data_IF_052721281691
#
_entry.id   IF_052721281691
#
_cell.length_a   1.000
_cell.length_b   1.000
_cell.length_c   1.000
_cell.angle_alpha   90.00
_cell.angle_beta   90.00
_cell.angle_gamma   90.00
#
_symmetry.space_group_name_H-M   'P 1'
#
loop_
_entity.id
_entity.type
_entity.pdbx_description
1 polymer ?
#
# COMPACT_ATOMS: atom_id res chain seq x y z
N UNK A 1 -56.43 -40.09 -35.45
CA UNK A 1 -55.77 -40.99 -36.54
C UNK A 1 -53.93 -40.47 -36.85
N UNK A 2 -53.38 -41.17 -36.76
CA UNK A 2 -51.84 -41.71 -37.04
C UNK A 2 -50.84 -40.00 -36.29
N UNK A 3 -50.39 -40.96 -35.24
CA UNK A 3 -48.98 -40.92 -35.35
C UNK A 3 -47.94 -41.38 -36.35
N UNK A 4 -46.86 -40.27 -36.94
CA UNK A 4 -45.85 -41.88 -36.37
C UNK A 4 -44.51 -40.63 -35.33
N UNK A 5 -43.93 -41.75 -34.95
CA UNK A 5 -42.48 -41.68 -33.72
C UNK A 5 -41.58 -42.00 -35.18
N UNK A 6 -40.48 -40.91 -34.90
CA UNK A 6 -39.06 -40.72 -35.27
C UNK A 6 -38.38 -40.98 -33.90
N UNK A 7 -37.40 -41.66 -33.65
CA UNK A 7 -36.22 -42.21 -32.58
C UNK A 7 -34.93 -41.33 -32.83
N UNK A 8 -34.18 -40.56 -31.73
CA UNK A 8 -32.96 -40.62 -32.06
C UNK A 8 -32.17 -41.21 -30.91
N UNK A 9 -31.35 -42.55 -31.04
CA UNK A 9 -30.34 -43.14 -30.03
C UNK A 9 -29.52 -42.06 -29.57
N UNK A 10 -28.81 -41.37 -28.72
CA UNK A 10 -28.16 -41.17 -27.89
C UNK A 10 -27.62 -42.38 -26.76
N UNK A 11 -26.51 -42.52 -26.62
CA UNK A 11 -26.70 -43.45 -25.20
C UNK A 11 -26.45 -42.41 -23.97
N UNK A 12 -27.22 -42.76 -23.33
CA UNK A 12 -27.19 -42.10 -21.92
C UNK A 12 -25.89 -42.54 -20.99
N UNK A 13 -24.51 -42.58 -21.28
CA UNK A 13 -23.69 -42.64 -20.17
C UNK A 13 -23.40 -41.69 -19.67
N UNK A 14 -24.27 -41.20 -18.31
CA UNK A 14 -23.62 -40.17 -17.95
C UNK A 14 -23.57 -40.08 -16.62
N UNK A 15 -22.67 -41.42 -15.54
CA UNK A 15 -22.34 -42.07 -14.38
C UNK A 15 -21.95 -40.68 -13.69
N UNK A 16 -22.04 -40.66 -12.42
CA UNK A 16 -21.55 -39.65 -11.55
C UNK A 16 -20.45 -39.18 -11.92
N UNK A 17 -19.80 -38.56 -12.61
CA UNK A 17 -18.63 -37.75 -12.50
C UNK A 17 -17.78 -37.78 -10.83
N UNK A 18 -17.25 -38.52 -10.48
CA UNK A 18 -16.69 -38.67 -9.07
C UNK A 18 -16.47 -37.31 -8.71
N UNK A 19 -16.96 -36.78 -7.63
CA UNK A 19 -17.00 -35.66 -7.02
C UNK A 19 -15.42 -35.70 -6.54
N UNK A 20 -14.71 -35.05 -7.42
CA UNK A 20 -13.22 -35.00 -6.86
C UNK A 20 -13.10 -33.89 -5.67
N UNK A 21 -13.08 -34.60 -4.49
CA UNK A 21 -13.35 -33.93 -3.36
C UNK A 21 -11.83 -33.12 -3.41
N UNK A 22 -12.52 -31.73 -3.59
CA UNK A 22 -11.47 -30.57 -3.90
C UNK A 22 -10.41 -30.81 -2.54
N UNK A 23 -9.30 -30.58 -2.92
CA UNK A 23 -8.41 -30.82 -1.98
C UNK A 23 -8.69 -30.20 -0.65
N UNK A 24 -8.25 -30.57 0.08
CA UNK A 24 -8.79 -30.15 2.07
C UNK A 24 -7.22 -29.05 2.32
N UNK A 25 -7.26 -27.85 2.44
CA UNK A 25 -6.41 -27.34 3.27
C UNK A 25 -5.75 -27.85 4.65
N UNK A 26 -4.54 -28.42 4.62
CA UNK A 26 -3.70 -28.47 5.46
C UNK A 26 -3.17 -27.59 6.40
N UNK A 27 -2.48 -28.08 7.56
CA UNK A 27 -1.49 -27.04 8.45
C UNK A 27 0.53 -27.11 7.51
N UNK A 28 0.54 -25.91 7.16
CA UNK A 28 2.03 -25.70 6.86
C UNK A 28 3.19 -26.31 7.65
N UNK A 29 4.45 -27.24 6.57
CA UNK A 29 5.23 -27.88 7.34
C UNK A 29 6.55 -27.17 7.19
N UNK A 30 7.64 -27.61 7.56
CA UNK A 30 9.13 -27.23 7.49
C UNK A 30 9.29 -27.32 5.98
N UNK A 31 8.95 -28.48 5.60
CA UNK A 31 9.12 -29.00 3.97
C UNK A 31 8.25 -27.96 3.26
N UNK A 32 7.56 -27.99 3.80
CA UNK A 32 6.71 -26.88 2.54
C UNK A 32 7.16 -25.21 1.97
N UNK A 33 8.63 -25.03 2.55
CA UNK A 33 9.95 -23.92 2.91
C UNK A 33 9.58 -23.71 1.06
N UNK A 34 10.18 -24.86 0.23
CA UNK A 34 10.22 -24.59 -1.34
C UNK A 34 8.98 -24.25 -1.91
N UNK A 35 7.80 -24.72 -1.38
CA UNK A 35 6.88 -24.44 -2.28
C UNK A 35 6.85 -23.14 -1.65
N UNK A 36 6.24 -22.75 -0.95
CA UNK A 36 5.84 -21.10 -0.22
C UNK A 36 7.08 -20.33 -1.43
N UNK A 37 8.05 -20.42 -1.31
CA UNK A 37 8.87 -19.43 -2.26
C UNK A 37 8.55 -19.19 -3.29
N UNK A 38 9.06 -20.73 -4.10
CA UNK A 38 7.85 -21.11 -5.64
C UNK A 38 6.53 -20.33 -5.43
N UNK A 39 5.62 -20.52 -4.74
CA UNK A 39 4.42 -19.49 -4.74
C UNK A 39 4.14 -18.42 -4.66
N UNK A 40 4.95 -18.06 -3.94
CA UNK A 40 5.27 -16.56 -3.68
C UNK A 40 6.17 -15.64 -4.73
N UNK A 41 6.53 -16.64 -5.72
CA UNK A 41 7.49 -15.99 -6.71
C UNK A 41 6.40 -15.85 -7.92
N UNK A 42 5.67 -16.65 -7.60
CA UNK A 42 4.02 -17.11 -8.62
C UNK A 42 3.17 -15.27 -8.19
N UNK A 43 2.79 -15.56 -7.05
CA UNK A 43 1.67 -14.98 -6.54
C UNK A 43 1.63 -13.21 -6.64
N UNK A 44 3.41 -13.25 -6.44
CA UNK A 44 3.72 -11.48 -6.09
C UNK A 44 4.92 -11.04 -7.19
N UNK A 45 5.09 -9.88 -7.06
CA UNK A 45 6.34 -9.20 -7.90
C UNK A 45 7.33 -10.08 -7.78
N UNK A 46 8.68 -9.95 -7.81
CA UNK A 46 9.78 -10.44 -7.22
C UNK A 46 10.72 -9.81 -6.89
N UNK A 47 10.41 -8.39 -6.38
CA UNK A 47 10.89 -7.62 -5.18
C UNK A 47 10.12 -7.95 -3.73
N UNK A 48 8.84 -8.38 -3.92
CA UNK A 48 8.28 -8.55 -2.87
C UNK A 48 8.36 -10.00 -2.43
N UNK A 49 8.63 -11.12 -3.22
CA UNK A 49 8.27 -12.25 -2.96
C UNK A 49 9.51 -12.81 -2.45
N UNK A 50 10.23 -12.09 -2.57
CA UNK A 50 11.78 -12.44 -1.64
C UNK A 50 11.64 -11.80 -0.16
N UNK A 51 10.68 -11.21 0.48
CA UNK A 51 10.11 -10.84 1.89
C UNK A 51 9.11 -12.38 2.50
N UNK A 52 8.62 -13.07 1.66
CA UNK A 52 7.96 -13.66 2.01
C UNK A 52 9.08 -15.13 3.05
N UNK A 53 8.83 -15.74 3.80
CA UNK A 53 9.35 -16.64 4.36
C UNK A 53 8.41 -17.62 4.89
N UNK A 54 8.71 -18.86 4.91
CA UNK A 54 7.67 -19.39 5.61
C UNK A 54 7.76 -19.77 7.06
N UNK A 55 6.76 -19.33 7.80
CA UNK A 55 6.65 -19.49 9.21
C UNK A 55 6.78 -20.78 9.70
N UNK A 56 6.40 -20.57 11.53
CA UNK A 56 5.57 -21.97 11.77
C UNK A 56 4.69 -22.37 11.58
N UNK A 57 3.34 -21.46 11.68
CA UNK A 57 1.95 -21.32 11.77
C UNK A 57 1.45 -20.89 10.20
N UNK A 58 0.11 -21.59 9.68
CA UNK A 58 -0.13 -21.23 8.35
C UNK A 58 -1.06 -22.48 7.90
N UNK A 59 -1.86 -22.21 7.15
CA UNK A 59 -2.11 -23.30 6.00
C UNK A 59 -2.14 -23.38 4.55
N UNK A 60 -1.58 -24.61 4.14
CA UNK A 60 -1.27 -24.70 2.39
C UNK A 60 -2.24 -24.99 2.00
N UNK A 61 -2.53 -25.42 0.65
CA UNK A 61 -3.73 -26.14 -0.31
C UNK A 61 -2.97 -26.78 -1.03
N UNK A 62 -2.55 -27.85 -1.23
CA UNK A 62 -1.84 -28.50 -2.66
C UNK A 62 -2.82 -28.06 -3.62
N UNK A 63 -1.71 -28.78 -5.00
CA UNK A 63 -2.41 -28.65 -6.53
C UNK A 63 -1.69 -29.62 -6.88
N UNK A 64 -2.12 -30.30 -8.26
CA UNK A 64 -1.14 -31.43 -9.10
C UNK A 64 0.83 -31.03 -8.86
N UNK A 65 0.68 -29.52 -9.60
CA UNK A 65 1.74 -29.17 -9.92
C UNK A 65 2.73 -28.36 -8.66
N UNK A 66 2.41 -28.41 -7.24
CA UNK A 66 2.26 -28.18 -6.22
C UNK A 66 1.23 -27.40 -5.03
N UNK A 67 1.76 -25.71 -4.65
CA UNK A 67 0.92 -25.29 -3.78
C UNK A 67 0.24 -24.15 -4.72
N UNK A 68 -1.48 -24.96 -4.57
CA UNK A 68 -2.37 -23.38 -5.08
C UNK A 68 -2.58 -22.41 -4.18
N UNK A 69 -2.24 -22.51 -3.16
CA UNK A 69 -2.91 -21.32 -2.33
C UNK A 69 -2.09 -21.58 -1.10
N UNK A 70 -1.71 -20.53 0.00
CA UNK A 70 -0.83 -20.70 1.35
C UNK A 70 -1.63 -19.63 2.27
N UNK A 71 -1.92 -19.16 3.41
CA UNK A 71 -1.68 -18.17 4.50
C UNK A 71 -1.11 -18.49 5.13
N UNK A 72 0.05 -17.71 5.48
CA UNK A 72 1.17 -17.68 6.79
C UNK A 72 0.73 -16.54 8.00
N UNK A 73 0.69 -17.21 9.28
CA UNK A 73 0.06 -16.33 10.28
C UNK A 73 1.58 -16.26 11.20
N UNK A 74 1.45 -15.61 12.38
CA UNK A 74 1.80 -15.56 13.61
C UNK A 74 1.52 -14.68 14.78
N UNK A 75 1.92 -15.19 15.50
CA UNK A 75 1.87 -14.83 16.97
C UNK A 75 2.51 -13.84 17.70
N UNK A 76 1.87 -12.27 17.77
CA UNK A 76 2.84 -10.88 18.25
C UNK A 76 2.33 -11.01 19.65
N UNK A 77 3.29 -11.33 20.40
CA UNK A 77 3.43 -11.17 22.37
C UNK A 77 3.83 -9.71 22.18
N UNK A 78 2.67 -8.91 23.02
CA UNK A 78 2.56 -7.44 24.03
C UNK A 78 3.30 -7.32 25.19
N UNK A 79 3.33 -5.97 25.49
CA UNK A 79 3.56 -5.92 27.00
C UNK A 79 2.33 -6.26 27.49
N UNK A 80 2.81 -6.99 29.02
CA UNK A 80 1.80 -7.70 29.73
C UNK A 80 1.23 -9.23 29.28
N UNK A 81 1.82 -9.99 27.94
CA UNK A 81 1.93 -10.76 27.95
C UNK A 81 0.32 -11.38 26.42
N UNK A 82 0.05 -9.84 26.93
CA UNK A 82 -1.18 -10.11 25.62
C UNK A 82 -0.86 -10.39 23.93
N UNK A 83 -1.57 -11.56 23.77
CA UNK A 83 -1.36 -11.93 22.38
C UNK A 83 -1.96 -11.47 21.03
N UNK A 84 -1.43 -10.89 20.18
CA UNK A 84 -2.06 -10.35 19.07
C UNK A 84 -1.88 -11.47 17.68
N UNK A 85 -3.24 -12.07 17.17
CA UNK A 85 -2.42 -12.90 16.19
C UNK A 85 -2.29 -12.20 14.74
N UNK A 86 -1.86 -12.06 13.28
CA UNK A 86 -1.16 -11.06 12.60
C UNK A 86 -1.31 -12.46 11.31
N UNK A 87 -1.85 -11.72 10.16
CA UNK A 87 -2.13 -12.61 9.31
C UNK A 87 -1.30 -12.35 8.36
N UNK A 88 -0.10 -12.40 8.17
CA UNK A 88 1.29 -12.03 7.61
C UNK A 88 0.76 -12.14 5.85
N UNK A 89 0.55 -13.04 5.31
CA UNK A 89 0.82 -13.27 3.99
C UNK A 89 -0.44 -14.46 3.59
N UNK A 90 -1.87 -14.02 2.68
CA UNK A 90 -2.56 -14.55 1.64
C UNK A 90 -2.03 -14.81 0.22
N UNK A 91 -1.93 -15.97 -0.21
CA UNK A 91 -1.66 -15.90 -1.53
C UNK A 91 -2.12 -17.08 -2.46
N UNK A 92 -2.24 -17.04 -3.52
CA UNK A 92 -2.91 -18.10 -4.31
C UNK A 92 -2.15 -17.94 -5.54
N UNK A 93 -1.87 -19.01 -6.58
CA UNK A 93 -1.19 -18.88 -7.58
C UNK A 93 -2.00 -18.33 -8.64
N UNK A 94 -1.77 -17.36 -9.37
CA UNK A 94 -2.34 -16.98 -10.60
C UNK A 94 -3.37 -18.16 -11.18
N UNK A 95 -3.16 -19.63 -11.70
CA UNK A 95 -3.88 -20.61 -12.12
C UNK A 95 -5.21 -21.00 -11.52
N UNK A 96 -4.86 -20.67 -10.31
CA UNK A 96 -6.26 -21.01 -9.00
C UNK A 96 -6.52 -20.10 -8.59
N UNK A 97 -6.07 -18.57 -8.97
CA UNK A 97 -7.12 -17.68 -8.51
C UNK A 97 -9.10 -17.19 -9.10
N UNK A 98 -9.57 -16.43 -8.41
CA UNK A 98 -10.99 -16.24 -8.34
C UNK A 98 -11.52 -17.58 -8.09
N UNK A 99 -11.32 -18.33 -7.41
CA UNK A 99 -11.73 -19.55 -6.15
C UNK A 99 -11.96 -19.84 -5.29
N UNK A 100 -11.80 -18.69 -4.39
CA UNK A 100 -11.57 -18.32 -3.18
C UNK A 100 -11.48 -18.71 -2.50
N UNK A 101 -10.02 -18.98 -3.08
CA UNK A 101 -8.70 -19.61 -2.04
C UNK A 101 -8.39 -18.99 -0.75
N UNK A 102 -7.83 -17.95 -0.79
CA UNK A 102 -7.49 -17.17 0.02
C UNK A 102 -8.02 -16.99 1.00
N UNK A 103 -9.30 -16.35 0.93
CA UNK A 103 -10.31 -16.35 2.07
C UNK A 103 -10.77 -17.35 2.88
N UNK A 104 -10.78 -19.09 1.86
CA UNK A 104 -10.89 -19.74 2.87
C UNK A 104 -9.60 -20.15 3.72
N UNK A 105 -8.47 -20.43 2.81
CA UNK A 105 -7.38 -20.41 3.86
C UNK A 105 -7.61 -19.27 5.17
N UNK A 106 -7.55 -18.08 5.12
CA UNK A 106 -7.31 -17.36 5.77
C UNK A 106 -8.40 -17.05 7.33
N UNK A 107 -9.58 -17.65 6.74
CA UNK A 107 -10.57 -18.43 7.74
C UNK A 107 -9.94 -19.32 8.64
N UNK A 108 -9.45 -20.14 7.88
CA UNK A 108 -8.95 -21.17 8.78
C UNK A 108 -7.32 -20.30 9.86
N UNK A 109 -6.82 -19.60 9.36
CA UNK A 109 -5.59 -19.02 9.95
C UNK A 109 -5.90 -18.58 10.98
N UNK A 110 -7.12 -17.77 10.76
CA UNK A 110 -7.89 -16.89 11.68
C UNK A 110 -7.99 -17.92 13.22
N UNK A 111 -9.18 -19.10 12.69
CA UNK A 111 -9.43 -20.17 13.76
C UNK A 111 -8.37 -20.38 14.32
N UNK A 112 -7.19 -20.20 14.08
CA UNK A 112 -5.55 -20.98 14.74
C UNK A 112 -5.05 -20.22 15.39
N UNK A 113 -5.31 -18.61 15.24
CA UNK A 113 -4.95 -17.47 16.11
C UNK A 113 -6.16 -17.36 17.34
N UNK A 114 -7.34 -17.73 16.85
CA UNK A 114 -8.35 -17.88 17.99
C UNK A 114 -7.81 -19.00 19.24
N UNK A 115 -7.52 -19.99 18.55
CA UNK A 115 -7.17 -21.16 19.23
C UNK A 115 -5.52 -21.48 20.04
N UNK A 116 -5.03 -20.37 19.29
CA UNK A 116 -3.69 -20.28 20.20
C UNK A 116 -4.13 -18.83 21.04
N UNK A 117 -4.77 -18.32 21.72
CA UNK A 117 -5.37 -17.47 22.43
C UNK A 117 -5.32 -16.25 22.45
N UNK A 118 -5.50 -16.29 21.09
CA UNK A 118 -5.01 -14.27 20.73
C UNK A 118 -6.42 -13.77 20.52
N UNK A 119 -6.06 -12.72 22.04
CA UNK A 119 -7.29 -11.57 22.36
C UNK A 119 -7.65 -10.60 21.16
N UNK A 120 -6.71 -10.36 20.13
CA UNK A 120 -7.44 -9.92 18.75
C UNK A 120 -6.46 -10.46 17.73
N UNK A 121 -6.86 -10.21 16.45
CA UNK A 121 -6.44 -10.11 14.99
C UNK A 121 -5.96 -9.48 14.27
N UNK A 122 -4.68 -9.13 13.59
CA UNK A 122 -4.77 -7.96 12.59
C UNK A 122 -4.13 -8.13 11.49
N UNK A 123 -4.42 -7.72 10.49
CA UNK A 123 -3.59 -7.51 9.42
C UNK A 123 -3.13 -6.58 8.64
N UNK A 124 -2.74 -6.65 7.66
CA UNK A 124 -1.72 -5.36 6.67
C UNK A 124 -2.21 -5.62 5.49
N UNK A 125 -2.87 -4.24 5.29
CA UNK A 125 -3.13 -4.40 3.42
C UNK A 125 -2.82 -3.49 2.61
N UNK A 126 -2.04 -3.23 1.53
CA UNK A 126 -2.12 -2.01 0.98
C UNK A 126 -3.37 -1.22 0.67
N UNK A 127 -2.96 0.20 0.17
CA UNK A 127 -4.13 0.91 -0.29
C UNK A 127 -4.81 0.60 -1.12
N UNK A 128 -4.35 0.12 -2.73
CA UNK A 128 -4.82 -0.10 -3.46
C UNK A 128 -5.15 -1.65 -3.58
N UNK A 129 -5.17 -2.69 -2.82
CA UNK A 129 -5.03 -4.06 -2.78
C UNK A 129 -6.82 -4.52 -2.49
N UNK A 130 -7.34 -4.12 -3.70
CA UNK A 130 -8.81 -3.93 -3.87
C UNK A 130 -9.31 -5.60 -3.06
N UNK A 131 -8.71 -6.54 -4.04
CA UNK A 131 -8.80 -7.67 -3.90
C UNK A 131 -8.50 -8.26 -2.07
N UNK A 132 -7.77 -8.01 -1.43
CA UNK A 132 -7.24 -8.20 -0.09
C UNK A 132 -8.35 -7.69 0.63
N UNK A 133 -8.05 -6.31 0.68
CA UNK A 133 -9.36 -5.59 1.07
C UNK A 133 -10.92 -6.24 1.14
N UNK A 134 -11.61 -6.51 -0.35
CA UNK A 134 -12.40 -7.23 -0.27
C UNK A 134 -12.60 -8.41 0.03
N UNK A 135 -11.92 -9.21 0.66
CA UNK A 135 -11.22 -10.57 1.43
C UNK A 135 -11.31 -10.12 2.53
N UNK A 136 -10.54 -9.64 3.66
CA UNK A 136 -10.44 -9.39 4.74
C UNK A 136 -11.78 -8.57 5.38
N UNK A 137 -12.55 -7.60 4.82
CA UNK A 137 -13.35 -7.18 4.92
C UNK A 137 -15.13 -7.94 4.97
N UNK A 138 -15.20 -9.28 4.24
CA UNK A 138 -15.92 -10.43 4.53
C UNK A 138 -15.44 -10.94 5.84
N UNK A 139 -14.30 -11.17 5.79
CA UNK A 139 -14.03 -12.01 7.49
C UNK A 139 -14.07 -10.86 8.71
N UNK A 140 -14.41 -9.81 8.82
CA UNK A 140 -15.32 -8.81 10.12
C UNK A 140 -13.85 -7.80 9.85
N UNK A 141 -13.09 -7.55 9.26
CA UNK A 141 -11.70 -6.60 9.49
C UNK A 141 -12.21 -5.44 8.88
N UNK A 142 -11.84 -4.71 9.80
CA UNK A 142 -11.99 -3.17 9.17
C UNK A 142 -10.56 -2.39 9.40
N UNK A 143 -10.22 -1.29 8.70
CA UNK A 143 -9.17 0.08 8.83
C UNK A 143 -9.59 0.37 10.09
N UNK A 144 -8.44 0.38 10.94
CA UNK A 144 -8.22 1.35 12.52
C UNK A 144 -6.99 2.22 12.07
N UNK A 145 -7.51 3.38 12.84
CA UNK A 145 -6.35 4.47 12.68
C UNK A 145 -5.42 4.43 14.20
N UNK A 146 -4.35 5.24 14.37
CA UNK A 146 -3.97 5.46 15.35
C UNK A 146 -4.89 5.02 16.84
N UNK A 147 -5.56 6.33 16.88
CA UNK A 147 -6.20 6.62 18.03
C UNK A 147 -6.35 4.99 18.36
N UNK A 148 -7.42 4.39 17.48
CA UNK A 148 -8.06 3.10 17.46
C UNK A 148 -6.89 2.07 18.10
N UNK A 149 -5.86 1.64 17.06
CA UNK A 149 -4.74 1.34 17.59
C UNK A 149 -4.21 1.10 19.58
N UNK A 150 -3.82 2.88 19.64
CA UNK A 150 -3.91 2.80 20.84
C UNK A 150 -4.83 2.68 21.61
N UNK A 151 -6.38 2.74 21.58
CA UNK A 151 -7.54 1.94 22.74
C UNK A 151 -7.39 0.65 22.41
N UNK A 152 -6.98 0.21 21.26
CA UNK A 152 -7.34 -1.74 21.08
C UNK A 152 -6.23 -1.99 22.41
N UNK A 153 -4.76 -1.62 21.92
CA UNK A 153 -4.03 -2.38 22.51
C UNK A 153 -3.08 -1.76 23.75
N UNK A 154 -3.14 -0.28 24.24
CA UNK A 154 -2.38 0.72 24.93
C UNK A 154 -0.87 1.40 23.43
N UNK A 155 -0.80 2.16 24.26
CA UNK A 155 0.18 3.03 23.18
C UNK A 155 1.43 2.47 23.12
N UNK A 156 2.24 1.89 23.92
CA UNK A 156 3.46 0.85 24.16
C UNK A 156 2.94 -1.05 23.19
N UNK A 157 1.52 -1.24 23.60
CA UNK A 157 1.39 -2.26 22.75
C UNK A 157 1.30 -2.41 21.08
N UNK A 158 0.13 -0.69 21.08
CA UNK A 158 0.32 -0.58 19.49
C UNK A 158 1.83 -0.21 18.74
N UNK A 159 2.69 0.99 19.26
CA UNK A 159 4.13 0.88 18.77
C UNK A 159 4.86 -0.35 18.82
N UNK A 160 4.86 -1.82 19.66
CA UNK A 160 4.99 -3.08 19.48
C UNK A 160 4.40 -3.89 18.41
N UNK A 161 3.33 -3.64 18.30
CA UNK A 161 2.46 -4.56 16.73
C UNK A 161 3.21 -3.92 16.11
N UNK A 162 3.17 -2.38 15.50
CA UNK A 162 3.53 -1.41 14.29
C UNK A 162 5.29 -2.16 14.11
N UNK A 163 6.23 -2.31 14.97
CA UNK A 163 7.60 -3.03 15.10
C UNK A 163 7.43 -4.33 14.79
N UNK A 164 6.47 -4.87 15.20
CA UNK A 164 6.43 -6.56 15.09
C UNK A 164 5.46 -7.16 13.51
N UNK A 165 5.24 -5.66 13.06
CA UNK A 165 4.40 -5.81 11.58
C UNK A 165 5.37 -5.48 10.70
N UNK A 166 6.27 -4.58 10.94
CA UNK A 166 7.33 -3.62 9.77
C UNK A 166 6.13 -2.70 9.14
N UNK A 167 5.47 -2.76 9.83
CA UNK A 167 4.37 -1.39 9.18
C UNK A 167 5.11 0.41 9.04
N UNK A 168 6.60 0.51 9.58
CA UNK A 168 7.29 1.90 9.34
C UNK A 168 7.97 1.62 8.37
N UNK A 169 7.99 0.38 7.33
CA UNK A 169 8.87 0.37 6.03
C UNK A 169 8.07 0.26 5.11
N UNK A 170 6.57 0.14 5.11
CA UNK A 170 6.06 -0.39 4.19
C UNK A 170 4.99 0.46 3.88
N UNK A 171 4.90 1.94 3.28
CA UNK A 171 4.28 2.74 3.08
C UNK A 171 3.28 2.99 1.97
N UNK A 172 1.60 3.22 2.29
CA UNK A 172 0.43 3.17 1.54
C UNK A 172 -0.08 1.50 2.12
N UNK A 173 0.72 0.89 3.26
CA UNK A 173 -0.13 0.23 3.70
C UNK A 173 -1.33 0.56 5.18
N UNK A 174 -2.02 0.07 5.24
CA UNK A 174 -2.77 0.52 6.42
C UNK A 174 -3.17 -0.65 7.55
N UNK A 175 -3.28 -1.28 8.51
CA UNK A 175 -3.62 -1.81 9.51
C UNK A 175 -4.86 -2.07 9.82
N UNK A 176 -5.39 -3.22 9.59
CA UNK A 176 -7.13 -3.71 9.69
C UNK A 176 -6.82 -4.75 10.59
N UNK A 177 -7.82 -4.39 11.60
CA UNK A 177 -8.50 -5.13 13.11
C UNK A 177 -9.66 -5.83 12.74
N UNK A 178 -9.53 -7.16 12.87
CA UNK A 178 -11.27 -8.00 12.96
C UNK A 178 -12.23 -7.80 14.43
N UNK A 179 -13.53 -7.58 13.91
CA UNK A 179 -14.36 -7.00 14.86
C UNK A 179 -14.22 -5.39 15.47
N UNK A 180 -13.70 -4.70 14.54
CA UNK A 180 -13.50 -3.36 14.86
C UNK A 180 -14.48 -2.97 14.11
N UNK A 181 -15.57 -1.64 14.53
CA UNK A 181 -16.38 -1.07 13.69
C UNK A 181 -15.88 -0.11 12.66
N UNK A 182 -16.64 -0.30 12.01
CA UNK A 182 -16.14 0.89 10.70
C UNK A 182 -16.47 2.25 11.12
N UNK A 183 -14.55 2.92 11.19
CA UNK A 183 -14.48 4.62 11.26
C UNK A 183 -14.72 4.98 9.67
N UNK A 184 -15.72 5.94 9.82
CA UNK A 184 -16.04 6.88 8.33
C UNK A 184 -14.03 8.06 8.22
N UNK A 185 -13.84 7.67 6.84
CA UNK A 185 -12.78 8.39 6.72
C UNK A 185 -13.11 9.95 6.80
N UNK A 186 -12.46 10.48 7.52
CA UNK A 186 -12.72 12.15 7.64
C UNK A 186 -11.89 13.04 7.19
N UNK A 187 -12.15 12.93 5.80
CA UNK A 187 -11.11 13.63 5.06
C UNK A 187 -10.14 15.22 5.54
N UNK A 188 -10.40 15.53 5.89
CA UNK A 188 -9.90 16.71 6.65
C UNK A 188 -9.01 16.50 7.18
N UNK A 189 -9.17 15.66 8.31
CA UNK A 189 -8.31 14.96 8.94
C UNK A 189 -6.88 14.21 8.60
N UNK A 190 -7.46 13.46 7.55
CA UNK A 190 -6.12 12.19 6.49
C UNK A 190 -5.57 13.10 6.16
N UNK A 191 -5.79 14.63 5.59
CA UNK A 191 -4.85 15.68 4.82
C UNK A 191 -4.33 16.28 5.65
N UNK A 192 -4.46 16.96 6.77
CA UNK A 192 -3.89 17.64 8.05
C UNK A 192 -2.82 16.10 8.60
N UNK A 193 -3.14 15.23 8.09
CA UNK A 193 -2.17 14.15 8.61
C UNK A 193 -0.92 13.97 8.09
N UNK A 194 -1.51 13.48 7.13
CA UNK A 194 -0.29 13.56 5.75
C UNK A 194 0.27 14.84 5.71
N UNK A 195 -0.04 16.21 5.50
CA UNK A 195 0.64 17.31 5.15
C UNK A 195 1.42 17.66 6.48
N UNK A 196 0.77 17.50 7.66
CA UNK A 196 1.35 17.63 9.20
C UNK A 196 2.65 16.55 9.11
N UNK A 197 2.64 15.06 8.68
CA UNK A 197 3.68 14.79 9.00
C UNK A 197 5.12 14.67 7.98
N UNK A 198 4.33 15.64 6.40
CA UNK A 198 5.53 14.97 5.74
C UNK A 198 6.25 17.00 5.85
N UNK A 199 5.59 17.61 6.52
CA UNK A 199 5.71 19.02 7.01
C UNK A 199 6.88 18.87 8.18
N UNK A 200 6.61 17.87 9.41
CA UNK A 200 7.22 17.61 10.47
C UNK A 200 9.02 17.22 10.16
N UNK A 201 8.80 16.12 9.06
CA UNK A 201 9.68 15.80 8.43
C UNK A 201 10.75 16.58 7.63
N UNK A 202 9.73 17.27 6.54
CA UNK A 202 10.51 18.78 5.85
C UNK A 202 11.92 19.58 6.63
N UNK A 203 10.83 19.97 8.27
CA UNK A 203 11.64 20.69 9.17
C UNK A 203 12.77 19.96 9.34
N UNK A 204 12.37 18.90 9.92
CA UNK A 204 13.66 17.69 10.65
C UNK A 204 14.72 17.54 9.51
N UNK A 205 14.51 17.46 8.10
CA UNK A 205 15.77 17.37 6.94
C UNK A 205 16.23 18.19 6.83
N UNK A 206 15.20 19.60 7.01
CA UNK A 206 16.55 20.90 6.87
C UNK A 206 17.17 21.15 8.15
N UNK A 207 16.87 20.36 9.59
CA UNK A 207 17.40 20.81 10.46
C UNK A 207 18.94 20.11 10.73
N UNK A 208 18.49 18.80 9.76
CA UNK A 208 19.64 18.02 9.59
C UNK A 208 20.76 18.33 8.81
N UNK A 209 21.12 19.86 7.82
CA UNK A 209 21.71 20.15 7.21
C UNK A 209 22.63 19.37 6.42
N UNK A 210 21.73 18.50 5.38
CA UNK A 210 22.16 17.45 4.57
C UNK A 210 22.54 16.30 5.02
N UNK A 211 22.25 15.95 6.82
CA UNK A 211 22.40 14.67 6.92
C UNK A 211 23.70 14.57 7.99
N UNK A 212 23.27 13.39 9.08
CA UNK A 212 24.49 12.12 9.51
C UNK A 212 25.80 12.19 8.14
N UNK A 213 24.73 11.61 6.91
CA UNK A 213 25.86 10.66 6.34
C UNK A 213 26.94 12.03 5.46
N UNK A 214 26.69 12.97 5.56
CA UNK A 214 27.05 14.07 4.45
C UNK A 214 27.99 14.95 6.01
N UNK A 215 27.81 14.41 6.94
CA UNK A 215 28.88 15.40 8.05
C UNK A 215 27.74 16.14 8.09
N UNK A 216 26.59 16.50 8.04
CA UNK A 216 25.62 17.31 8.66
C UNK A 216 25.89 17.92 9.83
N UNK A 217 25.79 19.08 10.49
CA UNK A 217 25.96 19.35 11.85
C UNK A 217 23.99 19.95 12.14
N UNK A 218 23.24 19.41 13.32
CA UNK A 218 22.09 19.27 13.36
C UNK A 218 21.86 21.13 14.28
N UNK A 219 21.24 21.94 13.34
CA UNK A 219 20.60 23.26 13.48
C UNK A 219 19.17 23.62 13.81
N UNK A 220 18.74 23.90 14.52
CA UNK A 220 17.75 24.36 14.20
C UNK A 220 17.12 25.47 13.35
N UNK A 221 16.47 25.20 12.20
CA UNK A 221 15.60 26.09 11.08
C UNK A 221 15.58 27.38 11.58
N UNK A 222 15.48 28.02 10.98
CA UNK A 222 14.76 29.49 11.38
C UNK A 222 13.28 29.51 11.01
N UNK A 223 12.24 30.51 11.64
CA UNK A 223 11.02 30.50 11.50
C UNK A 223 10.84 30.54 9.64
N UNK A 224 11.75 31.34 9.45
CA UNK A 224 10.90 31.28 7.68
C UNK A 224 11.23 30.07 7.08
N UNK A 225 12.58 29.46 7.45
CA UNK A 225 12.96 28.27 6.57
C UNK A 225 11.94 26.94 6.90
N UNK A 226 11.52 27.10 8.39
CA UNK A 226 10.32 26.45 8.67
C UNK A 226 8.87 26.46 8.07
N UNK A 227 8.98 27.90 7.85
CA UNK A 227 7.30 28.02 7.19
C UNK A 227 7.38 27.85 5.72
N UNK A 228 8.20 28.37 5.09
CA UNK A 228 8.43 28.29 3.48
C UNK A 228 8.46 26.21 3.31
N UNK A 229 9.15 25.77 4.01
CA UNK A 229 8.71 24.06 4.00
C UNK A 229 7.44 23.80 4.17
N UNK A 230 6.71 24.23 5.26
CA UNK A 230 5.20 23.84 5.35
C UNK A 230 4.83 24.28 4.40
N UNK A 231 4.60 25.57 3.48
CA UNK A 231 4.02 26.24 2.57
C UNK A 231 4.13 25.18 1.33
N UNK A 232 5.59 24.86 1.42
CA UNK A 232 6.00 24.18 0.21
C UNK A 232 5.20 22.61 0.09
N UNK A 233 4.93 22.00 1.37
CA UNK A 233 4.47 20.86 1.40
C UNK A 233 2.88 21.10 1.08
N UNK A 234 2.26 21.88 1.44
CA UNK A 234 0.69 22.20 1.43
C UNK A 234 0.82 22.34 -0.01
N UNK A 235 1.34 23.24 -0.82
CA UNK A 235 1.17 23.21 -2.40
C UNK A 235 1.44 22.38 -2.77
N UNK A 236 2.21 21.77 -2.74
CA UNK A 236 3.05 20.54 -3.68
C UNK A 236 2.26 19.21 -3.50
N UNK A 237 1.26 19.19 -2.37
CA UNK A 237 0.59 18.13 -2.04
C UNK A 237 -0.63 18.27 -2.51
N UNK A 238 -1.08 20.07 -2.20
CA UNK A 238 -2.65 19.98 -2.30
C UNK A 238 -2.81 20.34 -3.80
N UNK A 239 -1.57 20.52 -4.66
CA UNK A 239 -2.02 20.83 -5.97
C UNK A 239 -1.91 19.09 -6.55
N UNK A 240 -0.85 18.26 -5.99
CA UNK A 240 -0.90 16.77 -6.54
C UNK A 240 -2.38 16.23 -6.23
N UNK A 241 -2.88 16.07 -4.99
CA UNK A 241 -4.11 15.79 -4.48
C UNK A 241 -5.30 16.26 -5.16
N UNK A 242 -5.48 18.00 -5.49
CA UNK A 242 -6.38 18.37 -6.24
C UNK A 242 -6.77 17.93 -7.99
N UNK A 243 -5.55 17.76 -8.70
CA UNK A 243 -5.39 17.05 -9.95
C UNK A 243 -5.78 16.02 -9.86
N UNK A 244 -5.20 15.20 -8.98
CA UNK A 244 -5.74 13.51 -8.82
C UNK A 244 -7.22 13.22 -8.44
N UNK A 245 -7.90 14.08 -7.63
CA UNK A 245 -9.04 14.38 -7.01
C UNK A 245 -10.42 14.93 -8.90
N UNK A 246 -9.87 15.87 -9.01
CA UNK A 246 -10.24 16.64 -10.56
C UNK A 246 -10.74 15.38 -11.54
N UNK A 247 -8.96 14.48 -11.90
CA UNK A 247 -8.75 13.34 -13.33
C UNK A 247 -10.08 12.49 -12.50
N UNK A 248 -9.85 12.12 -11.69
CA UNK A 248 -10.88 11.15 -11.26
C UNK A 248 -12.41 11.11 -11.46
N UNK A 249 -12.81 12.55 -11.06
CA UNK A 249 -14.01 13.01 -11.23
C UNK A 249 -14.35 13.31 -12.41
N UNK A 250 -13.80 13.66 -13.39
CA UNK A 250 -14.06 13.83 -14.82
C UNK A 250 -14.42 12.04 -15.02
N UNK A 251 -13.85 11.01 -14.86
CA UNK A 251 -14.03 10.08 -14.90
C UNK A 251 -14.78 8.96 -14.11
N UNK A 252 -15.80 10.12 -13.69
CA UNK A 252 -16.80 9.47 -12.74
C UNK A 252 -16.40 9.03 -11.98
N UNK A 253 -15.32 8.67 -11.27
CA UNK A 253 -14.92 7.72 -9.71
C UNK A 253 -15.18 8.96 -9.10
N UNK A 254 -15.61 8.68 -7.78
CA UNK A 254 -16.21 9.23 -6.55
C UNK A 254 -14.57 8.81 -5.54
N UNK A 255 -13.85 9.79 -5.26
CA UNK A 255 -12.73 9.45 -4.14
C UNK A 255 -12.40 10.21 -3.28
N UNK A 256 -12.02 9.47 -1.96
CA UNK A 256 -11.45 9.90 -0.67
C UNK A 256 -9.50 10.05 -0.83
N UNK A 257 -9.60 11.35 0.15
CA UNK A 257 -8.27 11.34 0.64
C UNK A 257 -7.99 10.43 1.70
N UNK A 258 -6.75 9.63 1.81
CA UNK A 258 -5.90 8.92 3.17
C UNK A 258 -4.82 9.02 3.10
N UNK A 259 -4.44 9.34 4.13
CA UNK A 259 -3.22 9.82 4.66
C UNK A 259 -2.40 8.19 4.86
N UNK A 260 -1.21 8.00 4.68
CA UNK A 260 0.02 7.28 5.14
C UNK A 260 0.33 6.97 6.26
N UNK A 261 0.00 6.35 7.50
CA UNK A 261 0.78 6.32 8.55
C UNK A 261 1.69 5.54 8.50
N UNK A 262 1.85 4.53 7.71
CA UNK A 262 3.22 3.57 7.23
C UNK A 262 4.10 4.33 6.40
N UNK A 263 5.55 3.70 6.61
CA UNK A 263 6.75 3.95 6.33
C UNK A 263 7.35 5.33 7.08
N UNK A 264 6.62 5.41 8.06
CA UNK A 264 7.60 6.58 9.17
C UNK A 264 8.84 6.22 9.55
N UNK A 265 9.49 5.17 9.75
CA UNK A 265 10.78 4.59 10.04
C UNK A 265 11.89 5.07 8.98
N UNK A 266 11.18 4.73 7.78
CA UNK A 266 11.77 4.88 6.46
C UNK A 266 12.32 6.71 6.19
N UNK A 267 11.13 7.28 5.95
CA UNK A 267 11.09 8.83 6.32
C UNK A 267 11.94 9.42 7.86
N UNK A 268 11.86 8.98 8.70
CA UNK A 268 12.54 9.39 9.74
C UNK A 268 14.06 9.30 9.04
N UNK A 269 14.23 7.97 8.86
CA UNK A 269 16.08 7.16 8.37
C UNK A 269 16.24 8.34 7.43
N UNK A 270 15.77 9.04 6.36
CA UNK A 270 16.11 9.52 5.19
C UNK A 270 16.16 11.15 5.65
N UNK A 271 15.17 11.59 6.44
CA UNK A 271 15.82 12.95 6.80
C UNK A 271 16.56 13.06 8.04
N UNK A 272 16.96 12.13 8.78
CA UNK A 272 17.80 12.22 9.84
C UNK A 272 19.40 11.80 8.82
N UNK A 273 19.46 10.73 8.22
CA UNK A 273 20.79 10.55 7.80
C UNK A 273 21.40 11.27 6.15
N UNK A 274 20.17 12.16 5.46
CA UNK A 274 20.34 12.46 4.17
C UNK A 274 19.90 13.94 4.22
N UNK A 275 19.10 14.68 5.05
CA UNK A 275 19.03 15.82 5.25
C UNK A 275 17.45 16.15 4.23
N UNK A 276 17.27 14.73 3.90
CA UNK A 276 16.13 14.71 2.52
C UNK A 276 14.68 14.42 2.98
N UNK A 277 13.90 14.73 2.01
CA UNK A 277 12.25 13.98 2.59
C UNK A 277 12.63 12.66 1.90
N UNK A 278 12.18 11.54 2.24
CA UNK A 278 11.23 10.35 1.70
C UNK A 278 9.56 10.88 1.76
N UNK A 279 8.96 11.06 0.84
CA UNK A 279 7.19 11.85 1.17
C UNK A 279 6.76 10.57 1.37
N UNK A 280 5.62 10.90 2.06
CA UNK A 280 4.85 10.03 2.83
C UNK A 280 3.05 10.55 1.88
N UNK A 281 2.38 11.49 1.00
CA UNK A 281 1.88 11.83 0.41
C UNK A 281 0.13 11.61 0.48
N UNK A 282 0.25 10.29 1.01
CA UNK A 282 -1.06 9.70 0.88
C UNK A 282 -1.19 9.49 -0.48
N UNK A 283 -2.64 9.18 -0.66
CA UNK A 283 -3.18 9.16 -1.82
C UNK A 283 -4.84 9.46 -2.18
N UNK A 284 -5.27 9.49 -3.43
CA UNK A 284 -7.05 9.15 -3.34
C UNK A 284 -7.48 7.81 -3.58
N UNK A 285 -8.04 7.35 -3.52
CA UNK A 285 -8.84 6.02 -2.84
C UNK A 285 -10.23 5.82 -3.17
N UNK A 286 -10.79 4.91 -3.98
CA UNK A 286 -12.73 4.54 -3.76
C UNK A 286 -12.96 4.86 -3.11
N UNK A 287 -14.06 5.96 -2.85
CA UNK A 287 -15.04 6.05 -2.12
C UNK A 287 -16.00 5.06 -1.35
N UNK A 288 -16.28 4.59 -2.50
CA UNK A 288 -16.83 2.64 -2.49
C UNK A 288 -16.09 1.79 -1.25
N UNK A 289 -16.46 1.17 -0.77
CA UNK A 289 -15.80 0.33 0.56
C UNK A 289 -15.91 -0.95 -0.52
N UNK A 290 -16.30 -1.37 -1.58
CA UNK A 290 -16.42 -2.65 -1.98
C UNK A 290 -16.09 -2.18 -3.79
N UNK A 291 -14.92 -1.38 -4.16
CA UNK A 291 -14.72 -0.86 -5.18
C UNK A 291 -13.68 -2.06 -5.77
N UNK A 292 -13.54 -2.81 -6.98
CA UNK A 292 -13.00 -3.41 -7.72
C UNK A 292 -11.60 -3.14 -8.56
N UNK A 293 -10.48 -3.58 -8.43
CA UNK A 293 -9.56 -2.66 -8.95
C UNK A 293 -9.80 -2.80 -11.03
N UNK A 294 -10.51 -3.61 -11.26
CA UNK A 294 -10.97 -3.59 -12.72
C UNK A 294 -11.19 -2.35 -13.00
N UNK A 295 -12.62 -2.12 -12.35
CA UNK A 295 -13.71 -1.25 -12.63
C UNK A 295 -12.93 0.49 -12.16
N UNK A 296 -12.29 0.33 -11.16
CA UNK A 296 -11.90 1.99 -10.67
C UNK A 296 -10.22 2.21 -11.11
N UNK A 297 -9.52 1.10 -11.43
CA UNK A 297 -7.96 1.21 -11.79
C UNK A 297 -8.37 1.87 -13.07
N UNK A 298 -8.66 1.89 -14.18
CA UNK A 298 -8.26 2.91 -15.32
C UNK A 298 -8.51 4.58 -14.75
N UNK A 299 -9.72 4.76 -14.24
CA UNK A 299 -9.41 5.93 -13.24
C UNK A 299 -8.92 6.44 -12.61
N UNK A 300 -7.97 5.69 -11.65
CA UNK A 300 -7.12 5.78 -10.80
C UNK A 300 -5.74 6.09 -11.18
N UNK A 301 -5.50 5.13 -12.53
CA UNK A 301 -4.69 5.94 -13.72
C UNK A 301 -4.55 7.05 -13.95
N UNK A 302 -5.50 7.58 -14.57
CA UNK A 302 -6.28 8.95 -14.98
C UNK A 302 -6.12 9.48 -14.13
N UNK A 303 -6.35 9.44 -12.63
CA UNK A 303 -6.37 10.16 -11.82
C UNK A 303 -4.12 10.48 -11.09
N UNK A 304 -3.78 8.96 -11.21
CA UNK A 304 -2.30 9.31 -10.79
C UNK A 304 -1.24 9.82 -11.79
N UNK A 305 -1.60 9.86 -12.76
CA UNK A 305 -0.87 10.79 -14.31
C UNK A 305 -1.09 12.33 -13.62
N UNK A 306 -2.51 12.68 -14.00
CA UNK A 306 -2.78 14.30 -13.77
C UNK A 306 -1.81 14.82 -12.42
N UNK A 307 -2.27 13.56 -11.09
CA UNK A 307 -1.31 13.88 -9.96
C UNK A 307 -0.14 14.20 -10.30
N UNK A 308 0.94 13.01 -10.59
CA UNK A 308 2.11 13.00 -10.91
C UNK A 308 2.55 14.08 -12.09
N UNK A 309 1.57 14.14 -13.14
CA UNK A 309 1.80 15.72 -13.96
C UNK A 309 1.87 16.99 -13.26
N UNK A 310 0.84 17.06 -12.56
CA UNK A 310 1.03 18.31 -12.05
C UNK A 310 2.60 19.16 -10.78
N UNK A 311 2.77 17.82 -10.01
CA UNK A 311 3.98 17.93 -9.57
C UNK A 311 4.72 17.93 -10.28
N UNK A 312 5.05 17.41 -11.91
CA UNK A 312 6.26 17.39 -12.73
C UNK A 312 6.36 18.89 -13.23
N UNK A 313 4.88 19.61 -13.47
CA UNK A 313 4.78 20.87 -13.84
C UNK A 313 5.26 22.11 -12.70
N UNK A 314 5.15 21.82 -11.67
CA UNK A 314 5.20 22.70 -10.50
C UNK A 314 7.43 22.31 -10.13
N UNK A 315 7.72 21.66 -10.06
CA UNK A 315 9.10 21.00 -10.40
C UNK A 315 9.73 21.83 -11.52
N UNK A 316 9.19 21.82 -12.19
CA UNK A 316 9.85 22.42 -13.62
C UNK A 316 10.00 23.69 -13.46
N UNK A 317 8.80 24.64 -13.24
CA UNK A 317 8.24 25.88 -12.84
C UNK A 317 9.51 26.03 -11.49
N UNK A 318 9.45 25.42 -10.41
CA UNK A 318 10.34 26.10 -9.89
C UNK A 318 11.81 25.81 -10.02
N UNK A 319 12.22 24.99 -10.84
CA UNK A 319 13.63 25.17 -11.23
C UNK A 319 14.19 26.37 -11.57
N UNK A 320 13.13 26.76 -12.79
CA UNK A 320 13.36 28.03 -13.74
C UNK A 320 13.19 29.04 -12.65
N UNK A 321 12.07 29.16 -11.56
CA UNK A 321 12.07 30.43 -10.40
C UNK A 321 13.37 30.38 -9.90
N UNK A 322 13.80 29.52 -9.22
CA UNK A 322 15.31 29.13 -8.37
C UNK A 322 16.33 30.01 -9.06
N UNK A 323 16.44 29.21 -11.00
CA UNK A 323 17.37 30.43 -11.17
C UNK A 323 17.06 31.69 -11.31
N UNK A 324 15.68 32.36 -11.68
CA UNK A 324 15.49 33.26 -12.63
C UNK A 324 15.54 34.50 -11.23
N UNK A 325 15.00 34.20 -10.33
CA UNK A 325 14.58 34.71 -8.86
C UNK A 325 15.55 34.64 -7.88
N UNK A 326 16.89 34.07 -8.19
CA UNK A 326 17.86 33.56 -6.88
C UNK A 326 18.40 35.13 -5.99
N UNK A 327 18.56 34.75 -5.00
CA UNK A 327 18.69 35.34 -3.67
C UNK A 327 17.38 36.73 -3.48
N UNK A 328 16.23 36.10 -4.33
CA UNK A 328 14.83 36.87 -3.46
C UNK A 328 14.10 35.83 -2.64
N UNK A 329 12.80 36.32 -2.17
CA UNK A 329 11.53 35.32 -1.58
C UNK A 329 11.42 34.41 -2.63
N UNK A 330 11.17 34.62 -4.03
CA UNK A 330 10.73 33.92 -4.91
C UNK A 330 11.45 32.69 -4.84
N UNK A 331 13.05 33.05 -5.31
CA UNK A 331 13.88 31.89 -4.80
C UNK A 331 13.77 30.71 -4.17
N UNK A 332 13.88 31.53 -2.53
CA UNK A 332 13.50 30.79 -1.62
C UNK A 332 12.43 30.10 -1.72
N UNK A 333 11.06 30.32 -2.12
CA UNK A 333 9.90 29.56 -2.20
C UNK A 333 10.20 28.21 -3.25
N UNK A 334 10.83 28.70 -3.91
CA UNK A 334 11.21 27.55 -5.26
C UNK A 334 12.33 26.76 -4.65
N UNK A 335 13.27 26.96 -3.71
CA UNK A 335 14.02 26.14 -3.49
C UNK A 335 13.14 25.50 -2.42
N UNK A 336 12.28 25.41 -1.70
CA UNK A 336 11.58 24.91 -0.87
C UNK A 336 10.82 24.05 -1.35
N UNK A 337 10.22 24.49 -2.68
CA UNK A 337 8.88 23.56 -3.43
C UNK A 337 10.09 22.30 -4.07
N UNK A 338 11.40 22.59 -4.86
CA UNK A 338 12.02 21.98 -4.45
C UNK A 338 12.66 20.46 -3.69
N UNK A 339 12.63 20.57 -2.82
CA UNK A 339 13.08 19.85 -1.45
C UNK A 339 11.53 19.20 -1.31
N UNK A 340 10.49 19.13 -1.40
CA UNK A 340 9.52 18.05 -1.32
C UNK A 340 9.02 17.44 -2.46
N UNK A 341 9.29 18.22 -3.82
CA UNK A 341 8.60 18.13 -4.90
C UNK A 341 9.74 17.05 -5.94
N UNK A 342 10.64 17.52 -5.55
CA UNK A 342 11.97 16.51 -6.38
C UNK A 342 11.78 14.75 -5.79
N UNK A 343 11.70 15.16 -4.51
CA UNK A 343 11.45 13.61 -4.13
C UNK A 343 10.50 12.45 -4.61
N UNK A 344 9.09 13.49 -4.04
CA UNK A 344 8.26 13.00 -4.48
C UNK A 344 7.88 13.00 -6.09
N UNK A 345 7.99 13.96 -6.84
CA UNK A 345 7.99 13.72 -8.18
C UNK A 345 8.88 11.90 -8.76
N UNK A 346 10.26 11.83 -8.09
CA UNK A 346 10.99 10.75 -8.12
C UNK A 346 10.04 9.04 -7.96
N UNK A 347 9.59 9.39 -6.67
CA UNK A 347 8.70 8.06 -6.36
C UNK A 347 7.19 7.88 -7.02
N UNK A 348 6.68 9.31 -7.67
CA UNK A 348 5.36 9.22 -8.36
C UNK A 348 5.29 8.63 -9.64
N UNK A 349 6.82 8.57 -10.49
CA UNK A 349 6.77 8.68 -11.53
C UNK A 349 7.80 7.34 -11.80
N UNK A 350 8.66 7.35 -10.92
CA UNK A 350 9.60 5.85 -11.86
C UNK A 350 9.76 4.49 -10.63
N UNK A 351 9.43 5.18 -9.72
CA UNK A 351 9.10 3.80 -8.42
C UNK A 351 8.09 2.85 -8.41
N UNK A 352 7.71 2.17 -9.65
CA UNK A 352 6.58 1.02 -9.94
C UNK A 352 6.33 -0.51 -9.11
N UNK A 353 7.58 -0.36 -8.41
CA UNK A 353 7.76 -1.37 -8.05
C UNK A 353 8.10 -1.46 -6.46
N UNK A 354 7.44 -2.92 -5.93
CA UNK A 354 7.27 -2.79 -4.44
C UNK A 354 8.83 -2.56 -3.78
N UNK A 355 9.35 -1.85 -2.91
CA UNK A 355 7.79 -1.56 -1.82
C UNK A 355 7.15 -0.57 -1.68
N UNK A 356 7.61 0.14 -3.13
CA UNK A 356 6.67 1.42 -3.37
C UNK A 356 5.76 1.42 -3.95
N UNK A 357 5.02 0.23 -4.37
CA UNK A 357 3.41 0.36 -4.94
C UNK A 357 2.54 0.50 -4.84
N UNK A 358 2.26 1.76 -3.61
CA UNK A 358 1.41 2.48 -3.04
C UNK A 358 1.38 4.18 -3.93
N UNK A 359 2.47 4.44 -4.30
CA UNK A 359 2.61 5.89 -5.16
C UNK A 359 2.04 5.50 -6.74
N UNK A 360 1.91 6.90 -7.29
CA UNK A 360 1.02 7.09 -8.59
C UNK A 360 2.06 5.92 -9.71
N UNK A 361 3.82 5.98 -9.81
CA UNK A 361 4.15 5.42 -10.67
C UNK A 361 3.24 3.51 -10.98
N UNK A 362 3.07 2.86 -10.55
CA UNK A 362 2.52 1.93 -10.14
C UNK A 362 1.23 1.44 -11.28
N UNK A 363 0.77 2.43 -10.69
CA UNK A 363 -1.23 2.69 -11.60
C UNK A 363 -1.00 3.04 -13.07
N UNK A 364 0.03 3.81 -12.93
CA UNK A 364 0.17 4.56 -14.68
C UNK A 364 1.46 3.55 -15.45
N UNK A 365 2.31 2.78 -14.53
CA UNK A 365 2.63 1.05 -15.28
C UNK A 365 2.08 0.40 -15.54
N UNK A 366 0.56 -0.19 -14.78
CA UNK A 366 0.18 -0.93 -15.46
C UNK A 366 -1.06 -1.08 -16.17
N UNK A 367 -1.43 0.38 -16.06
CA UNK A 367 -2.67 0.84 -17.29
C UNK A 367 -1.43 0.85 -18.98
N UNK A 368 -0.84 1.67 -18.60
CA UNK A 368 -0.05 2.68 -20.24
C UNK A 368 1.69 2.58 -19.75
N UNK A 369 1.99 1.69 -20.04
CA UNK A 369 3.55 1.30 -19.63
C UNK A 369 4.78 2.66 -20.65
N UNK A 370 4.06 2.84 -21.81
CA UNK A 370 4.77 3.59 -22.47
C UNK A 370 4.37 4.96 -21.76
N UNK A 371 3.43 5.57 -21.41
CA UNK A 371 3.28 6.36 -20.16
C UNK A 371 3.89 6.55 -19.18
N UNK A 372 3.98 5.93 -18.80
CA UNK A 372 4.93 5.41 -17.65
C UNK A 372 6.15 5.38 -17.97
N UNK A 373 6.48 5.14 -19.17
CA UNK A 373 8.32 4.97 -19.03
C UNK A 373 8.60 6.71 -19.52
N UNK A 374 7.82 7.19 -20.36
CA UNK A 374 7.93 9.20 -20.62
C UNK A 374 8.03 9.59 -19.53
N UNK A 375 6.64 9.53 -18.54
CA UNK A 375 7.23 9.93 -16.92
C UNK A 375 8.10 9.94 -16.28
N UNK A 376 8.51 8.69 -16.20
CA UNK A 376 9.72 8.10 -15.46
C UNK A 376 10.72 9.02 -15.32
N UNK A 377 11.25 9.02 -17.54
CA UNK A 377 12.15 10.12 -18.30
C UNK A 377 12.32 11.38 -17.61
N UNK A 378 11.48 11.86 -17.55
CA UNK A 378 10.72 13.32 -17.05
C UNK A 378 10.92 13.48 -15.60
N UNK A 379 10.50 12.39 -14.88
CA UNK A 379 10.88 12.74 -13.58
C UNK A 379 12.40 12.00 -13.20
N UNK A 380 12.89 11.59 -13.70
CA UNK A 380 14.80 11.46 -13.84
C UNK A 380 15.49 12.69 -14.04
N UNK A 381 15.04 13.17 -15.20
CA UNK A 381 15.67 14.42 -15.67
C UNK A 381 15.14 15.60 -14.87
N UNK A 382 14.31 15.89 -14.30
CA UNK A 382 13.56 17.01 -13.58
C UNK A 382 14.40 16.47 -12.15
N UNK A 383 14.76 15.67 -11.39
CA UNK A 383 15.10 15.62 -10.15
C UNK A 383 16.81 15.79 -10.73
N UNK A 384 17.32 15.60 -11.44
CA UNK A 384 18.64 15.95 -11.52
C UNK A 384 19.14 17.30 -12.13
N UNK A 385 18.16 17.78 -12.67
CA UNK A 385 18.27 19.28 -12.67
C UNK A 385 17.69 20.22 -11.56
#
# INVERSE_FOLDING_TARGET
>A
MMTPTASDGRPRNGGPVPEQSAPLPRPLRPEDEAGIARLAARAFPRSQAVFVRAGSEGFVLDAEDGLAAAVLVRVIVLPGGRRIGFVAWAMTDPAHQGRGLAPALARRGIARLEALGCDAIVTEIEGHNAASEGAFRKLGFRRIGLRDQIAAFGLAGAARMRLSIGHGMDPGHFIWLRGASPTPTVEGRERALAWGLNGAFAVLALAMGGGLVAGGMPALPSAAQAGLALLAVALVLGIREGAMRTAARLRGLAVTCRAWDSGLTITAAVAVLFGNLFPLPGSVYPAAEDWRARDAGPALATAALAGSGAVAVLVGLAIWAGGAFAGTMGGAVAAAVLLVGKPLLLFDTVMAFPPFHAFNARRIYEHHRGVWAGMAALGVLLFLL
#
